data_IF_379756879278
#
_entry.id   IF_379756879278
#
_cell.length_a   1.000
_cell.length_b   1.000
_cell.length_c   1.000
_cell.angle_alpha   90.00
_cell.angle_beta   90.00
_cell.angle_gamma   90.00
#
_symmetry.space_group_name_H-M   'P 1'
#
loop_
_entity.id
_entity.type
_entity.pdbx_description
1 polymer ?
#
# COMPACT_ATOMS: atom_id res chain seq x y z
N UNK A 1 -1.14 13.20 28.50
CA UNK A 1 -0.68 11.95 27.85
C UNK A 1 0.37 11.73 26.65
N UNK A 2 0.86 10.76 27.14
CA UNK A 2 2.30 10.63 26.27
C UNK A 2 1.78 9.45 25.58
N UNK A 3 2.23 9.71 24.34
CA UNK A 3 2.54 8.71 23.03
C UNK A 3 3.67 8.66 22.26
N UNK A 4 4.41 7.44 22.40
CA UNK A 4 5.51 7.18 21.90
C UNK A 4 4.96 6.30 20.51
N UNK A 5 5.85 6.44 19.49
CA UNK A 5 6.01 5.58 18.37
C UNK A 5 7.65 4.82 18.73
N UNK A 6 7.67 3.16 18.33
CA UNK A 6 9.09 3.02 18.09
C UNK A 6 9.17 2.30 17.02
N UNK A 7 10.08 2.58 16.61
CA UNK A 7 10.79 2.10 15.43
C UNK A 7 12.10 0.92 15.35
N UNK A 8 11.49 -0.53 15.28
CA UNK A 8 12.88 -1.59 15.01
C UNK A 8 12.93 -2.00 13.41
N UNK A 9 14.08 -1.56 12.69
CA UNK A 9 14.29 -2.08 11.36
C UNK A 9 15.53 -3.23 11.67
N UNK A 10 14.70 -4.16 10.63
CA UNK A 10 15.89 -5.30 10.29
C UNK A 10 15.89 -5.58 8.91
N UNK A 11 17.02 -6.61 8.31
CA UNK A 11 16.97 -6.49 7.11
C UNK A 11 15.78 -7.63 6.80
N UNK A 12 14.74 -8.45 7.51
CA UNK A 12 13.86 -9.15 7.13
C UNK A 12 12.28 -8.38 7.24
N UNK A 13 12.37 -7.58 8.60
CA UNK A 13 11.09 -6.65 8.53
C UNK A 13 11.52 -5.27 9.59
N UNK A 14 10.46 -4.53 9.65
CA UNK A 14 10.44 -3.66 10.27
C UNK A 14 8.61 -3.43 10.74
N UNK A 15 9.26 -2.99 12.45
CA UNK A 15 8.16 -3.54 13.37
C UNK A 15 7.88 -1.30 13.68
N UNK A 16 6.86 -1.04 14.17
CA UNK A 16 6.18 0.07 14.48
C UNK A 16 6.05 -0.48 15.74
N UNK A 17 5.87 0.16 16.56
CA UNK A 17 5.36 0.20 18.05
C UNK A 17 4.36 1.42 18.00
N UNK A 18 3.04 1.37 18.78
CA UNK A 18 2.65 2.59 19.51
C UNK A 18 2.21 2.68 20.92
N UNK A 19 3.12 3.45 21.72
CA UNK A 19 3.10 3.11 23.14
C UNK A 19 2.25 4.58 23.33
N UNK A 20 1.42 4.61 24.41
CA UNK A 20 0.71 5.54 24.81
C UNK A 20 0.70 4.86 26.43
N UNK A 21 1.26 5.91 27.08
CA UNK A 21 1.65 5.78 28.88
C UNK A 21 2.58 5.03 28.83
N UNK A 22 3.43 4.11 28.26
CA UNK A 22 4.49 3.63 28.34
C UNK A 22 3.91 1.59 28.01
N UNK A 23 2.47 2.17 27.51
CA UNK A 23 1.61 0.99 27.68
C UNK A 23 1.70 0.64 25.79
N UNK A 24 2.13 -0.99 25.18
CA UNK A 24 1.90 -0.97 23.84
C UNK A 24 0.30 -1.35 23.60
N UNK A 25 -0.11 -0.43 22.63
CA UNK A 25 -1.63 -0.03 22.01
C UNK A 25 -1.34 -0.73 20.59
N UNK A 26 -0.97 -0.59 20.02
CA UNK A 26 -0.70 -1.47 18.28
C UNK A 26 0.65 -1.62 18.38
N UNK A 27 1.04 -2.69 17.47
CA UNK A 27 2.10 -2.50 16.51
C UNK A 27 1.66 -3.31 15.69
N UNK A 28 2.47 -2.91 14.72
CA UNK A 28 2.97 -3.20 13.25
C UNK A 28 3.77 -3.87 12.95
N UNK A 29 3.93 -4.83 11.55
CA UNK A 29 5.10 -5.97 11.31
C UNK A 29 4.89 -5.49 9.59
N UNK A 30 5.75 -5.06 9.11
CA UNK A 30 5.82 -5.06 7.58
C UNK A 30 7.20 -5.92 7.14
N UNK A 31 6.78 -6.81 6.55
CA UNK A 31 8.60 -8.14 5.81
C UNK A 31 8.14 -7.64 4.07
N UNK A 32 9.23 -7.51 4.39
CA UNK A 32 9.65 -7.44 2.88
C UNK A 32 9.24 -8.13 1.59
N UNK A 33 8.76 -9.64 2.14
CA UNK A 33 7.90 -10.47 1.33
C UNK A 33 6.70 -10.48 0.92
N UNK A 34 5.72 -9.53 2.08
CA UNK A 34 4.31 -9.04 2.44
C UNK A 34 3.92 -7.50 1.82
N UNK A 35 4.94 -6.81 0.65
CA UNK A 35 4.60 -5.90 0.65
C UNK A 35 3.16 -5.81 -0.61
N UNK A 36 2.24 -5.34 -0.12
CA UNK A 36 1.29 -5.25 -0.90
C UNK A 36 1.36 -3.94 -1.39
N UNK A 37 0.27 -3.60 -2.36
CA UNK A 37 0.15 -3.23 -3.49
C UNK A 37 -1.28 -1.63 -3.27
N UNK A 38 -1.77 -2.35 -2.18
CA UNK A 38 -3.20 -1.84 -1.71
C UNK A 38 -3.14 -0.57 -0.95
N UNK A 39 -3.71 0.38 -1.57
CA UNK A 39 -3.67 2.17 -1.13
C UNK A 39 -2.22 2.73 -1.68
N UNK A 40 -1.42 1.74 -2.64
CA UNK A 40 -0.68 2.23 -3.03
C UNK A 40 -1.06 3.47 -4.22
N UNK A 41 -0.28 4.81 -4.68
CA UNK A 41 -0.69 5.54 -5.81
C UNK A 41 0.13 6.00 -6.62
N UNK A 42 -0.47 5.30 -7.61
CA UNK A 42 0.69 5.02 -8.86
C UNK A 42 0.42 6.33 -10.17
N UNK A 43 1.65 6.62 -10.55
CA UNK A 43 1.44 7.78 -12.35
C UNK A 43 0.89 6.32 -13.46
N UNK A 44 0.02 6.20 -13.70
CA UNK A 44 -0.11 5.60 -14.76
C UNK A 44 -0.22 6.52 -16.43
N UNK A 45 0.20 5.34 -17.11
CA UNK A 45 -0.37 5.42 -18.70
C UNK A 45 -1.76 4.84 -19.15
N UNK A 46 -3.03 5.22 -19.85
CA UNK A 46 -3.85 4.51 -20.40
C UNK A 46 -3.08 3.89 -21.58
N UNK A 47 -3.27 2.35 -21.73
CA UNK A 47 -2.53 1.89 -22.59
C UNK A 47 -4.00 1.57 -23.62
N UNK A 48 -5.18 0.91 -23.23
CA UNK A 48 -6.16 0.78 -24.13
C UNK A 48 -7.71 1.53 -23.33
N UNK A 49 -8.29 1.90 -23.87
CA UNK A 49 -9.70 2.55 -23.27
C UNK A 49 -11.33 1.03 -23.90
N UNK A 50 -12.19 0.90 -23.44
CA UNK A 50 -12.88 -0.16 -23.35
C UNK A 50 -14.17 0.12 -23.73
N UNK A 51 -14.66 0.96 -24.44
CA UNK A 51 -15.98 1.33 -24.58
C UNK A 51 -17.28 0.64 -23.81
N UNK A 52 -17.56 -0.90 -24.84
CA UNK A 52 -18.40 -1.68 -23.93
C UNK A 52 -18.10 -1.87 -22.70
N UNK A 53 -17.34 -2.09 -21.79
CA UNK A 53 -17.03 -2.49 -20.89
C UNK A 53 -17.06 -1.20 -19.65
N UNK A 54 -17.19 0.09 -20.82
CA UNK A 54 -17.16 1.33 -19.95
C UNK A 54 -15.75 1.64 -18.62
N UNK A 55 -14.49 1.01 -19.33
CA UNK A 55 -13.40 0.84 -18.75
C UNK A 55 -11.86 0.77 -18.94
N UNK A 56 -10.80 1.33 -18.49
CA UNK A 56 -9.65 1.26 -18.95
C UNK A 56 -8.53 0.55 -18.28
N UNK A 57 -7.73 -0.14 -19.46
CA UNK A 57 -6.58 -0.50 -18.88
C UNK A 57 -5.62 0.54 -18.96
N UNK A 58 -4.43 0.46 -17.66
CA UNK A 58 -3.78 1.43 -17.54
C UNK A 58 -2.41 0.57 -17.23
N UNK A 59 -1.43 1.34 -17.53
CA UNK A 59 0.23 0.36 -17.54
C UNK A 59 0.73 1.72 -16.21
N UNK A 60 0.89 0.91 -14.69
CA UNK A 60 1.36 1.24 -13.56
C UNK A 60 2.63 0.94 -13.51
N UNK A 61 3.24 0.23 -14.13
CA UNK A 61 4.41 -0.25 -13.86
C UNK A 61 4.79 -1.65 -13.46
N UNK A 62 3.67 -2.60 -13.37
CA UNK A 62 3.57 -3.93 -12.95
C UNK A 62 3.44 -4.81 -14.29
N UNK A 63 3.87 -6.39 -13.72
CA UNK A 63 3.70 -7.17 -14.76
C UNK A 63 2.33 -7.18 -15.28
N UNK A 64 1.10 -7.29 -14.94
CA UNK A 64 -0.36 -6.56 -15.51
C UNK A 64 -0.83 -5.68 -15.84
N UNK A 65 -0.92 -4.57 -16.51
CA UNK A 65 -1.87 -3.63 -16.31
C UNK A 65 -2.89 -3.54 -15.42
N UNK A 66 -2.87 -2.22 -15.04
CA UNK A 66 -3.96 -1.72 -13.97
C UNK A 66 -5.40 -2.24 -14.86
N UNK A 67 -6.74 -2.20 -13.72
CA UNK A 67 -7.96 -1.62 -14.60
C UNK A 67 -8.92 -1.06 -14.12
N UNK A 68 -9.34 0.15 -14.66
CA UNK A 68 -9.69 1.40 -13.97
C UNK A 68 -11.17 1.77 -14.54
N UNK A 69 -12.25 1.19 -13.71
CA UNK A 69 -13.63 1.00 -14.19
C UNK A 69 -13.92 2.56 -13.97
N UNK A 70 -14.70 3.26 -15.21
CA UNK A 70 -15.61 4.75 -15.15
C UNK A 70 -15.97 5.11 -13.74
N UNK A 71 -16.46 4.44 -12.72
CA UNK A 71 -16.88 5.01 -11.17
C UNK A 71 -15.98 4.61 -10.30
N UNK A 72 -14.93 4.65 -10.51
CA UNK A 72 -13.91 4.53 -9.56
C UNK A 72 -13.13 5.61 -9.82
#
# INVERSE_FOLDING_TARGET
MSSEILINVNSGETRVALLENGVLVELYIERSSEQGITGNIYKGRVVRVLPGMQAAFVDIGLEKAAFLYVTD
#
